data_IF_894754970539
#
_entry.id   IF_894754970539
#
_cell.length_a   1.000
_cell.length_b   1.000
_cell.length_c   1.000
_cell.angle_alpha   90.00
_cell.angle_beta   90.00
_cell.angle_gamma   90.00
#
_symmetry.space_group_name_H-M   'P 1'
#
loop_
_entity.id
_entity.type
_entity.pdbx_description
1 polymer ?
#
# COMPACT_ATOMS: atom_id res chain seq x y z
N UNK A 1 15.70 21.37 2.38
CA UNK A 1 15.37 20.96 1.06
C UNK A 1 16.59 21.70 0.19
N UNK A 2 17.04 20.64 -0.39
CA UNK A 2 17.78 21.09 -1.91
C UNK A 2 17.01 21.30 -2.89
N UNK A 3 17.40 22.39 -3.79
CA UNK A 3 16.68 23.60 -4.87
C UNK A 3 17.13 21.87 -6.15
N UNK A 4 16.22 21.97 -6.56
CA UNK A 4 16.49 21.06 -8.00
C UNK A 4 16.90 21.91 -8.60
N UNK A 5 17.01 23.13 -8.62
CA UNK A 5 18.32 23.72 -9.95
C UNK A 5 19.72 23.21 -9.83
N UNK A 6 19.94 22.87 -8.84
CA UNK A 6 21.23 21.72 -9.02
C UNK A 6 21.33 20.99 -10.29
N UNK A 7 20.24 20.47 -11.04
CA UNK A 7 20.41 19.60 -11.72
C UNK A 7 20.55 20.89 -13.24
N UNK A 8 20.29 22.31 -13.15
CA UNK A 8 20.55 22.79 -13.73
C UNK A 8 21.59 23.04 -15.05
N UNK A 9 22.58 22.37 -13.83
CA UNK A 9 24.48 22.67 -14.71
C UNK A 9 24.67 21.48 -15.34
N UNK A 10 23.55 20.20 -15.67
CA UNK A 10 23.84 18.93 -16.52
C UNK A 10 22.82 19.30 -17.82
N UNK A 11 22.47 20.75 -17.93
CA UNK A 11 21.82 20.93 -19.43
C UNK A 11 22.21 21.71 -19.97
N UNK A 12 22.29 21.41 -21.18
CA UNK A 12 23.22 22.32 -22.69
C UNK A 12 22.26 23.73 -22.54
N UNK A 13 22.81 24.19 -23.95
CA UNK A 13 22.61 25.24 -23.86
C UNK A 13 20.87 25.96 -25.06
N UNK A 14 20.07 24.64 -25.15
CA UNK A 14 19.23 24.74 -25.17
C UNK A 14 18.34 24.62 -23.77
N UNK A 15 19.03 24.35 -22.72
CA UNK A 15 17.89 23.87 -21.61
C UNK A 15 17.83 22.40 -21.65
N UNK A 16 18.17 21.43 -22.39
CA UNK A 16 18.13 19.73 -22.54
C UNK A 16 19.31 19.26 -22.09
N UNK A 17 18.77 18.28 -21.02
CA UNK A 17 19.90 17.56 -20.38
C UNK A 17 20.73 17.09 -21.72
N UNK A 18 22.02 17.32 -21.12
CA UNK A 18 23.64 16.91 -21.62
C UNK A 18 23.42 15.75 -22.99
N UNK A 19 23.31 15.17 -23.96
CA UNK A 19 22.99 13.46 -24.26
C UNK A 19 24.64 12.80 -24.21
N UNK A 20 25.58 13.97 -23.77
CA UNK A 20 26.99 13.30 -22.97
C UNK A 20 26.48 12.64 -21.79
N UNK A 21 25.53 12.72 -21.17
CA UNK A 21 25.67 12.10 -19.75
C UNK A 21 24.68 10.36 -19.79
N UNK A 22 24.09 10.18 -20.94
CA UNK A 22 24.07 9.02 -21.53
C UNK A 22 24.95 8.18 -21.39
N UNK A 23 26.42 8.26 -21.12
CA UNK A 23 27.85 7.38 -21.27
C UNK A 23 28.11 6.90 -19.75
N UNK A 24 27.49 7.69 -18.90
CA UNK A 24 27.64 7.67 -17.46
C UNK A 24 26.23 7.00 -16.79
N UNK A 25 26.06 5.39 -17.05
CA UNK A 25 25.01 4.22 -16.52
C UNK A 25 24.73 4.47 -14.90
N UNK A 26 25.58 4.80 -14.36
CA UNK A 26 25.37 5.03 -12.98
C UNK A 26 24.72 6.42 -12.37
N UNK A 27 25.25 7.54 -13.14
CA UNK A 27 24.87 9.04 -12.92
C UNK A 27 23.35 8.77 -13.04
N UNK A 28 23.41 8.45 -14.36
CA UNK A 28 21.67 8.35 -14.91
C UNK A 28 21.04 7.37 -13.99
N UNK A 29 21.02 6.25 -13.44
CA UNK A 29 20.43 5.61 -12.96
C UNK A 29 20.05 6.07 -11.77
N UNK A 30 20.86 7.22 -10.68
CA UNK A 30 21.21 8.10 -9.55
C UNK A 30 20.51 8.96 -9.70
N UNK A 31 20.25 9.96 -10.60
CA UNK A 31 19.50 10.81 -10.91
C UNK A 31 17.81 10.20 -11.39
N UNK A 32 17.91 8.92 -12.37
CA UNK A 32 16.36 8.67 -12.38
C UNK A 32 16.11 8.36 -11.07
N UNK A 33 16.39 8.11 -10.30
CA UNK A 33 15.91 7.70 -8.89
C UNK A 33 15.28 8.83 -7.82
N UNK A 34 16.19 9.77 -7.98
CA UNK A 34 16.59 11.29 -7.83
C UNK A 34 15.35 12.32 -7.96
N UNK A 35 14.78 11.59 -9.82
CA UNK A 35 13.45 12.46 -10.23
C UNK A 35 12.21 12.18 -9.54
N UNK A 36 12.59 10.75 -8.76
CA UNK A 36 10.61 10.33 -8.42
C UNK A 36 10.73 10.94 -7.22
N UNK A 37 11.45 11.59 -6.33
CA UNK A 37 11.20 12.59 -5.09
C UNK A 37 10.58 13.82 -5.34
N UNK A 38 10.32 14.12 -6.86
CA UNK A 38 10.00 15.27 -7.09
C UNK A 38 8.52 15.81 -6.65
N UNK A 39 8.06 16.91 -6.30
CA UNK A 39 6.74 17.56 -6.15
C UNK A 39 6.27 18.55 -7.22
N UNK A 40 5.07 18.92 -7.27
CA UNK A 40 4.81 19.97 -8.15
C UNK A 40 5.56 21.15 -8.06
N UNK A 41 5.88 21.47 -9.29
CA UNK A 41 6.52 22.62 -9.65
C UNK A 41 8.04 22.62 -10.10
N UNK A 42 8.53 21.25 -9.81
CA UNK A 42 9.75 20.61 -9.96
C UNK A 42 9.98 20.19 -11.37
N UNK A 43 9.77 20.91 -12.21
CA UNK A 43 9.56 20.32 -14.06
C UNK A 43 10.93 19.83 -13.97
N UNK A 44 12.13 20.20 -13.80
CA UNK A 44 13.42 20.10 -14.11
C UNK A 44 13.89 18.69 -13.75
N UNK A 45 12.72 18.21 -12.59
CA UNK A 45 12.94 16.66 -11.95
C UNK A 45 12.07 15.92 -12.98
N UNK A 46 11.03 16.61 -13.76
CA UNK A 46 10.01 15.51 -14.83
C UNK A 46 10.84 15.52 -16.04
N UNK A 47 11.68 16.20 -16.60
CA UNK A 47 12.61 16.25 -17.74
C UNK A 47 13.58 15.41 -17.48
N UNK A 48 14.24 15.12 -15.84
CA UNK A 48 15.32 14.25 -15.86
C UNK A 48 14.96 12.80 -15.85
N UNK A 49 13.57 12.48 -15.66
CA UNK A 49 13.42 11.42 -15.62
C UNK A 49 12.56 10.79 -16.72
N UNK A 50 11.88 12.08 -17.75
CA UNK A 50 11.93 11.93 -19.23
C UNK A 50 13.51 10.62 -19.71
N UNK A 51 14.29 11.82 -19.24
CA UNK A 51 15.63 11.72 -19.77
C UNK A 51 16.22 10.66 -19.70
N UNK A 52 15.80 10.41 -18.22
CA UNK A 52 17.16 8.70 -18.12
C UNK A 52 15.82 7.99 -18.02
N UNK A 53 14.90 7.76 -18.07
CA UNK A 53 13.82 6.69 -18.63
C UNK A 53 14.50 6.02 -20.13
N UNK A 54 14.40 7.15 -20.52
CA UNK A 54 14.50 6.70 -22.05
C UNK A 54 15.85 6.20 -22.35
N UNK A 55 16.84 6.76 -21.60
CA UNK A 55 18.51 6.20 -22.22
C UNK A 55 18.52 5.08 -21.62
N UNK A 56 18.23 4.85 -19.92
CA UNK A 56 18.55 3.56 -19.24
C UNK A 56 17.65 2.59 -20.36
N UNK A 57 16.29 2.46 -20.84
CA UNK A 57 16.14 1.28 -21.75
C UNK A 57 16.45 1.59 -23.19
N UNK A 58 17.71 2.27 -23.48
CA UNK A 58 18.31 1.90 -24.86
C UNK A 58 19.54 1.36 -23.96
N UNK A 59 19.86 1.08 -22.78
CA UNK A 59 21.12 0.69 -22.92
C UNK A 59 21.04 -1.15 -22.09
N UNK A 60 20.14 -1.24 -21.90
CA UNK A 60 19.58 -2.73 -20.93
C UNK A 60 20.47 -3.33 -21.77
N UNK A 61 20.50 -3.37 -23.61
CA UNK A 61 20.90 -4.33 -24.18
C UNK A 61 22.57 -4.28 -24.08
N UNK A 62 23.31 -3.16 -23.59
CA UNK A 62 24.43 -2.67 -23.93
C UNK A 62 25.42 -2.61 -22.71
N UNK A 63 24.68 -3.23 -21.37
CA UNK A 63 25.48 -2.93 -20.35
C UNK A 63 25.87 -4.55 -19.56
N UNK A 64 26.36 -4.58 -18.43
CA UNK A 64 26.92 -6.05 -18.34
C UNK A 64 25.78 -6.45 -17.22
N UNK A 65 26.03 -7.82 -17.25
CA UNK A 65 24.77 -8.30 -16.52
C UNK A 65 24.32 -7.84 -14.99
N UNK A 66 24.88 -7.38 -14.06
CA UNK A 66 24.40 -6.95 -13.06
C UNK A 66 24.04 -5.51 -12.90
N UNK A 67 24.57 -4.50 -13.56
CA UNK A 67 23.97 -3.18 -14.22
C UNK A 67 22.95 -3.44 -14.42
N UNK A 68 22.49 -4.29 -15.84
CA UNK A 68 21.11 -4.32 -15.69
C UNK A 68 20.09 -5.02 -15.32
N UNK A 69 20.81 -5.87 -14.33
CA UNK A 69 19.63 -5.81 -12.89
C UNK A 69 19.46 -4.80 -12.47
N UNK A 70 20.38 -4.24 -11.84
CA UNK A 70 19.96 -3.02 -11.35
C UNK A 70 19.38 -2.14 -12.04
N UNK A 71 19.11 -1.54 -12.93
CA UNK A 71 18.87 -0.60 -13.96
C UNK A 71 17.28 -1.37 -14.28
N UNK A 72 16.97 -2.28 -14.29
CA UNK A 72 15.79 -3.12 -14.84
C UNK A 72 15.01 -3.39 -13.91
N UNK A 73 15.45 -3.49 -12.47
CA UNK A 73 14.97 -3.17 -11.02
C UNK A 73 14.53 -2.03 -10.95
N UNK A 74 15.34 -0.49 -11.09
CA UNK A 74 14.33 0.66 -10.86
C UNK A 74 13.66 0.99 -11.73
N UNK A 75 13.58 0.58 -13.25
CA UNK A 75 12.87 0.94 -14.11
C UNK A 75 11.81 0.08 -14.38
N UNK A 76 11.53 -0.77 -13.04
CA UNK A 76 10.10 -1.13 -12.81
C UNK A 76 9.41 -0.87 -11.71
N UNK A 77 10.11 -0.79 -10.84
CA UNK A 77 9.38 0.10 -9.31
C UNK A 77 10.58 1.02 -9.12
N UNK A 78 10.72 2.23 -8.98
CA UNK A 78 12.01 2.93 -8.74
C UNK A 78 11.99 2.94 -6.66
N UNK A 79 12.72 3.00 -6.36
CA UNK A 79 13.03 3.38 -4.90
C UNK A 79 12.28 3.49 -3.91
N UNK A 80 12.27 5.18 -4.34
CA UNK A 80 11.02 5.78 -3.64
C UNK A 80 9.59 5.13 -3.56
N UNK A 81 8.93 4.33 -4.53
CA UNK A 81 7.85 3.64 -4.71
C UNK A 81 7.86 2.42 -4.00
N UNK A 82 8.96 1.14 -3.70
CA UNK A 82 8.79 0.38 -3.58
C UNK A 82 9.01 -0.18 -2.15
N UNK A 83 8.00 -0.98 -1.70
CA UNK A 83 8.06 -1.76 -0.47
C UNK A 83 9.68 -2.14 0.42
N UNK A 84 9.45 -0.77 1.23
CA UNK A 84 10.87 -1.36 1.96
C UNK A 84 11.65 -2.49 1.87
N UNK A 85 10.74 -3.62 3.06
CA UNK A 85 11.29 -5.40 3.18
C UNK A 85 11.47 -5.69 1.90
N UNK A 86 10.84 -5.67 0.82
CA UNK A 86 10.86 -6.25 -0.55
C UNK A 86 12.32 -5.64 -1.00
N UNK A 87 12.42 -3.74 -0.93
CA UNK A 87 14.10 -3.63 -1.59
C UNK A 87 15.08 -4.14 -0.63
N UNK A 88 15.16 -4.06 1.03
CA UNK A 88 16.11 -4.23 1.53
C UNK A 88 16.52 -6.20 0.97
N UNK A 89 15.61 -7.16 1.33
CA UNK A 89 15.71 -8.14 0.97
C UNK A 89 16.45 -8.25 -0.93
N UNK A 90 16.21 -7.43 -1.92
CA UNK A 90 16.91 -7.50 -2.97
C UNK A 90 18.14 -7.12 -3.00
N UNK A 91 18.18 -5.94 -1.72
CA UNK A 91 19.77 -5.36 -2.08
C UNK A 91 20.66 -5.85 -1.05
N UNK A 92 20.42 -6.55 -0.44
CA UNK A 92 20.95 -7.34 0.64
C UNK A 92 21.46 -8.97 -0.59
N UNK A 93 20.82 -9.48 -1.22
CA UNK A 93 21.06 -10.43 -2.44
C UNK A 93 21.96 -10.04 -3.29
N UNK A 94 21.64 -8.60 -3.53
CA UNK A 94 22.61 -8.36 -4.58
C UNK A 94 24.23 -7.25 -4.61
N UNK A 95 23.95 -7.71 -2.94
CA UNK A 95 24.79 -6.51 -2.73
C UNK A 95 26.16 -6.66 -2.90
N UNK A 96 27.23 -6.24 -3.15
CA UNK A 96 28.43 -6.75 -3.82
C UNK A 96 29.81 -6.55 -2.34
N UNK A 97 30.61 -7.57 -2.39
CA UNK A 97 31.34 -8.19 -1.04
C UNK A 97 32.52 -7.83 -1.13
N UNK A 98 33.05 -6.48 -2.03
CA UNK A 98 34.35 -6.14 -2.31
C UNK A 98 35.52 -6.41 -0.89
N UNK A 99 35.19 -5.48 -0.18
CA UNK A 99 36.02 -5.64 0.98
C UNK A 99 35.42 -5.71 2.46
N UNK A 100 36.26 -5.49 3.67
CA UNK A 100 35.79 -6.06 4.68
C UNK A 100 34.69 -5.47 5.84
N UNK A 101 34.79 -4.32 5.37
CA UNK A 101 33.74 -3.55 5.72
C UNK A 101 32.35 -3.50 4.90
N UNK A 102 32.08 -3.28 3.94
CA UNK A 102 31.63 -4.03 3.08
C UNK A 102 30.46 -5.64 3.59
N UNK A 103 31.48 -6.71 3.53
CA UNK A 103 30.77 -8.01 4.46
C UNK A 103 30.65 -7.66 5.31
N UNK A 104 30.80 -6.84 6.14
CA UNK A 104 30.69 -6.71 7.85
C UNK A 104 29.40 -5.72 8.11
N UNK A 105 28.81 -4.78 6.88
CA UNK A 105 27.49 -4.56 6.29
C UNK A 105 26.48 -5.08 5.84
N UNK A 106 27.29 -5.89 4.79
CA UNK A 106 26.24 -6.92 4.57
C UNK A 106 25.51 -8.13 5.45
N UNK A 107 26.57 -8.51 6.41
CA UNK A 107 26.32 -9.86 7.77
C UNK A 107 25.45 -9.01 9.01
N UNK A 108 25.54 -6.99 8.84
CA UNK A 108 24.80 -6.63 9.98
C UNK A 108 23.36 -6.78 9.23
N UNK A 109 22.96 -6.55 8.21
CA UNK A 109 21.80 -6.13 7.51
C UNK A 109 21.13 -7.93 7.14
N UNK A 110 21.91 -8.78 6.85
CA UNK A 110 21.28 -10.71 7.16
C UNK A 110 20.76 -10.87 8.20
N UNK A 111 21.23 -10.16 9.33
CA UNK A 111 21.02 -10.62 10.65
C UNK A 111 19.73 -9.90 11.16
N UNK A 112 20.00 -8.21 11.10
CA UNK A 112 18.54 -7.47 10.78
C UNK A 112 17.28 -7.94 9.84
N UNK A 113 17.74 -8.37 9.03
CA UNK A 113 16.54 -8.89 7.84
C UNK A 113 15.66 -9.95 8.72
N UNK A 114 16.70 -10.90 9.57
CA UNK A 114 16.05 -12.17 10.18
C UNK A 114 15.45 -12.54 11.41
N UNK A 115 16.00 -11.15 11.99
CA UNK A 115 15.80 -10.84 13.16
C UNK A 115 14.18 -10.00 13.46
N UNK A 116 14.32 -9.28 12.17
CA UNK A 116 12.09 -8.69 11.81
C UNK A 116 11.96 -9.86 11.39
N UNK A 117 12.11 -10.46 10.45
CA UNK A 117 11.54 -11.56 10.26
C UNK A 117 11.04 -12.57 10.97
N UNK A 118 11.93 -12.82 12.19
CA UNK A 118 11.54 -13.55 13.19
C UNK A 118 9.98 -12.93 14.06
N UNK A 119 10.38 -11.70 14.06
CA UNK A 119 9.35 -11.23 15.06
C UNK A 119 8.03 -11.07 14.12
N UNK A 120 8.52 -10.71 12.68
CA UNK A 120 6.58 -11.05 11.96
C UNK A 120 6.35 -12.18 11.98
N UNK A 121 7.07 -13.76 11.89
CA UNK A 121 6.54 -14.65 12.01
C UNK A 121 5.36 -14.99 13.68
N UNK A 122 6.51 -14.13 14.74
CA UNK A 122 5.21 -14.08 15.93
C UNK A 122 4.15 -13.82 15.85
N UNK A 123 4.63 -12.31 15.22
CA UNK A 123 2.71 -11.56 15.12
C UNK A 123 2.03 -11.94 14.23
N UNK A 124 2.13 -13.14 12.89
CA UNK A 124 1.10 -13.71 12.02
C UNK A 124 0.81 -14.78 12.86
N UNK A 125 1.49 -15.76 13.94
CA UNK A 125 1.05 -16.79 14.35
C UNK A 125 -0.23 -16.02 15.49
N UNK A 126 0.22 -14.94 16.15
CA UNK A 126 -0.62 -14.43 17.11
C UNK A 126 -2.13 -14.23 16.41
N UNK A 127 -2.18 -13.70 14.74
CA UNK A 127 -3.51 -13.06 14.03
C UNK A 127 -4.08 -14.59 13.97
N UNK A 128 -2.65 -15.64 13.41
CA UNK A 128 -3.45 -16.94 12.88
C UNK A 128 -4.15 -17.56 14.13
N UNK A 129 -3.86 -17.17 15.07
CA UNK A 129 -4.98 -17.43 16.34
C UNK A 129 -6.06 -16.76 16.32
N UNK A 130 -6.11 -15.67 16.47
CA UNK A 130 -7.40 -15.13 16.73
C UNK A 130 -8.40 -15.09 14.95
N UNK A 131 -8.04 -15.30 13.69
CA UNK A 131 -8.72 -15.66 13.20
C UNK A 131 -9.40 -16.99 13.10
N UNK A 132 -8.62 -17.90 13.43
CA UNK A 132 -9.01 -19.23 13.88
C UNK A 132 -10.29 -19.36 15.11
N UNK A 133 -10.10 -18.43 15.91
CA UNK A 133 -11.23 -17.60 17.06
C UNK A 133 -12.19 -17.39 16.64
N UNK A 134 -12.35 -16.37 15.57
CA UNK A 134 -13.15 -15.58 15.03
C UNK A 134 -14.32 -16.65 14.17
N UNK A 135 -13.52 -17.43 13.71
CA UNK A 135 -14.32 -18.96 12.27
C UNK A 135 -14.74 -18.35 11.52
N UNK A 136 -14.93 -16.86 11.03
CA UNK A 136 -14.76 -16.49 10.05
C UNK A 136 -15.05 -17.56 8.90
N UNK A 137 -13.80 -17.93 8.62
CA UNK A 137 -13.76 -18.83 7.38
C UNK A 137 -14.52 -19.72 7.36
N UNK A 138 -14.63 -20.43 8.15
CA UNK A 138 -15.58 -21.75 8.69
C UNK A 138 -17.36 -21.21 7.98
N UNK A 139 -17.29 -20.27 8.43
CA UNK A 139 -18.82 -20.19 8.16
C UNK A 139 -19.75 -19.10 7.13
N UNK A 140 -18.15 -18.19 5.87
CA UNK A 140 -18.47 -17.60 4.95
C UNK A 140 -17.88 -18.22 3.95
N UNK A 141 -18.23 -19.39 3.78
CA UNK A 141 -18.32 -20.33 2.72
C UNK A 141 -17.50 -19.49 1.02
N UNK A 142 -18.49 -18.23 0.66
CA UNK A 142 -17.76 -17.55 0.02
C UNK A 142 -16.89 -16.31 0.00
N UNK A 143 -16.40 -16.06 0.93
CA UNK A 143 -15.45 -15.01 1.44
C UNK A 143 -14.38 -15.48 0.95
N UNK A 144 -13.62 -14.77 0.81
CA UNK A 144 -11.78 -15.30 0.33
C UNK A 144 -11.32 -15.26 1.67
N UNK A 145 -10.31 -16.53 2.09
CA UNK A 145 -9.42 -16.46 3.14
C UNK A 145 -8.03 -16.61 2.92
N UNK A 146 -7.92 -14.91 2.85
CA UNK A 146 -6.80 -13.88 2.27
C UNK A 146 -5.98 -13.69 4.12
N UNK A 147 -5.57 -14.20 4.78
CA UNK A 147 -5.11 -14.19 5.84
C UNK A 147 -3.86 -13.64 5.60
N UNK A 148 -3.04 -14.43 4.85
CA UNK A 148 -1.28 -14.12 4.89
C UNK A 148 -1.00 -12.78 4.13
N UNK A 149 -2.02 -13.09 3.31
CA UNK A 149 -1.99 -11.64 2.29
C UNK A 149 -2.77 -10.15 2.62
N UNK A 150 -3.42 -10.46 3.65
CA UNK A 150 -3.36 -9.22 5.05
C UNK A 150 -2.41 -8.93 5.56
N UNK A 151 -1.54 -9.74 6.00
CA UNK A 151 -0.87 -9.74 7.13
C UNK A 151 0.07 -8.51 6.22
N UNK A 152 0.48 -9.46 4.51
CA UNK A 152 2.12 -8.89 4.09
C UNK A 152 1.21 -7.29 3.87
N UNK A 153 0.17 -6.67 3.57
CA UNK A 153 -0.37 -5.76 3.62
C UNK A 153 0.23 -4.68 4.67
N UNK A 154 0.12 -5.60 5.84
CA UNK A 154 0.22 -4.61 7.02
C UNK A 154 2.00 -4.86 7.59
N UNK A 155 2.68 -5.87 7.09
CA UNK A 155 4.11 -5.61 6.95
C UNK A 155 4.31 -4.64 5.62
N UNK A 156 3.86 -4.24 4.73
CA UNK A 156 4.42 -3.19 4.13
C UNK A 156 3.62 -1.84 4.16
N UNK A 157 3.12 -1.58 5.13
CA UNK A 157 2.80 -0.28 5.91
C UNK A 157 3.73 -0.15 6.94
N UNK A 158 4.13 -1.23 7.94
CA UNK A 158 4.27 -0.94 8.95
C UNK A 158 5.59 -2.32 9.37
N UNK A 159 6.70 -1.99 9.10
CA UNK A 159 7.25 -3.86 9.56
C UNK A 159 8.39 -3.66 10.76
N UNK A 160 8.44 -2.33 11.61
CA UNK A 160 9.54 -2.46 12.57
C UNK A 160 9.18 -3.21 13.64
N UNK A 161 9.86 -3.41 14.77
CA UNK A 161 10.05 -4.31 15.03
C UNK A 161 9.26 -4.14 16.61
N UNK A 162 9.15 -2.79 16.76
CA UNK A 162 8.53 -1.86 17.92
C UNK A 162 7.03 -1.48 17.57
N UNK A 163 6.38 -1.91 16.23
CA UNK A 163 4.97 -1.75 15.95
C UNK A 163 4.21 -3.15 15.49
N UNK A 164 4.44 -4.35 16.31
CA UNK A 164 3.72 -5.29 16.94
C UNK A 164 2.59 -5.01 16.70
N UNK A 165 2.23 -4.62 17.98
CA UNK A 165 0.44 -4.54 18.02
C UNK A 165 0.09 -3.79 16.94
N UNK A 166 0.55 -3.09 16.45
CA UNK A 166 -0.14 -1.58 15.29
C UNK A 166 -0.42 -2.73 13.59
N UNK A 167 0.67 -3.72 13.79
CA UNK A 167 0.83 -4.50 12.59
C UNK A 167 -0.29 -5.64 12.84
N UNK A 168 -0.41 -6.40 13.75
CA UNK A 168 -1.55 -7.09 14.41
C UNK A 168 -3.13 -6.59 14.20
N UNK A 169 -3.31 -5.31 14.61
CA UNK A 169 -4.42 -4.88 14.67
C UNK A 169 -4.65 -4.49 13.28
N UNK A 170 -3.98 -3.51 12.46
CA UNK A 170 -4.02 -3.77 11.25
C UNK A 170 -4.62 -4.76 10.20
N UNK A 171 -3.65 -5.89 9.95
CA UNK A 171 -3.97 -7.09 10.07
C UNK A 171 -5.41 -7.84 9.81
N UNK A 172 -6.01 -7.76 11.47
CA UNK A 172 -7.59 -7.98 11.68
C UNK A 172 -8.15 -6.73 10.74
N UNK A 173 -8.05 -5.80 10.44
CA UNK A 173 -8.98 -4.45 9.88
C UNK A 173 -8.94 -5.27 8.57
N UNK A 174 -7.58 -5.34 8.00
CA UNK A 174 -7.79 -5.74 6.09
C UNK A 174 -7.91 -6.98 5.97
N UNK A 175 -8.18 -7.87 7.39
CA UNK A 175 -9.11 -9.22 7.19
C UNK A 175 -10.38 -8.47 6.85
N UNK A 176 -11.32 -7.75 8.07
CA UNK A 176 -12.41 -7.62 7.85
C UNK A 176 -12.53 -7.05 7.01
N UNK A 177 -12.40 -6.04 6.28
CA UNK A 177 -12.39 -5.51 5.18
C UNK A 177 -12.64 -6.30 3.95
N UNK A 178 -11.83 -7.21 3.76
CA UNK A 178 -11.83 -8.21 2.88
C UNK A 178 -13.28 -8.91 2.78
N UNK A 179 -13.48 -9.64 4.18
CA UNK A 179 -15.13 -10.62 4.30
C UNK A 179 -15.89 -9.28 4.28
N UNK A 180 -16.17 -8.30 4.27
CA UNK A 180 -17.56 -7.39 4.11
C UNK A 180 -17.18 -6.40 2.91
N UNK A 181 -16.02 -6.39 1.94
CA UNK A 181 -16.20 -6.24 0.66
C UNK A 181 -16.58 -7.55 -0.34
N UNK A 182 -16.27 -9.06 0.40
CA UNK A 182 -17.39 -10.22 -0.29
C UNK A 182 -18.56 -9.79 -0.13
N UNK A 183 -18.59 -9.21 1.06
CA UNK A 183 -20.41 -9.81 1.46
C UNK A 183 -20.68 -8.39 0.12
N UNK A 184 -20.62 -7.63 -0.02
CA UNK A 184 -20.42 -6.80 -1.22
C UNK A 184 -21.16 -6.72 -2.64
N UNK A 185 -20.14 -7.69 -2.86
CA UNK A 185 -19.64 -8.12 -4.41
C UNK A 185 -20.02 -9.33 -4.54
N UNK A 186 -19.88 -10.12 -3.93
CA UNK A 186 -20.70 -11.47 -4.13
C UNK A 186 -21.74 -11.71 -3.37
N UNK A 187 -22.35 -11.51 -2.15
CA UNK A 187 -23.46 -12.41 -1.68
C UNK A 187 -24.70 -11.63 -1.65
N UNK A 188 -24.64 -10.67 -0.61
CA UNK A 188 -25.55 -9.82 -0.33
C UNK A 188 -26.58 -9.16 -1.53
N UNK A 189 -28.03 -9.22 -1.52
CA UNK A 189 -29.20 -8.76 -1.92
C UNK A 189 -28.95 -7.62 -1.94
N UNK A 190 -29.21 -6.37 -2.90
CA UNK A 190 -29.50 -4.90 -2.39
C UNK A 190 -30.03 -4.68 -1.29
N UNK A 191 -31.28 -5.73 -0.74
CA UNK A 191 -31.93 -5.24 0.73
C UNK A 191 -31.34 -5.44 1.74
N UNK A 192 -30.95 -6.92 1.59
CA UNK A 192 -29.55 -6.96 2.65
C UNK A 192 -27.93 -6.01 2.84
N UNK A 193 -27.83 -5.87 2.13
CA UNK A 193 -26.94 -4.56 1.93
C UNK A 193 -27.18 -3.62 2.74
N UNK A 194 -28.36 -2.68 2.38
CA UNK A 194 -28.67 -1.80 2.77
C UNK A 194 -28.92 -2.30 4.25
N UNK A 195 -29.89 -3.11 5.30
CA UNK A 195 -29.82 -3.67 6.39
C UNK A 195 -28.40 -3.32 6.90
N UNK A 196 -27.53 -4.18 6.36
CA UNK A 196 -25.91 -4.12 7.04
C UNK A 196 -25.19 -3.30 7.11
N UNK A 197 -25.82 -1.90 6.15
CA UNK A 197 -25.13 -0.73 6.07
C UNK A 197 -25.07 -0.10 7.08
N UNK A 198 -27.23 0.09 7.27
CA UNK A 198 -27.52 0.77 8.64
C UNK A 198 -27.08 0.30 9.91
N UNK A 199 -26.83 -1.03 9.86
CA UNK A 199 -26.57 -1.63 11.26
C UNK A 199 -25.09 -1.41 11.58
N UNK A 200 -23.96 -1.05 10.62
CA UNK A 200 -22.61 -1.00 10.41
C UNK A 200 -22.54 1.43 11.10
N UNK A 201 -23.63 2.07 10.41
CA UNK A 201 -24.30 3.22 10.66
C UNK A 201 -24.47 3.56 12.33
N UNK A 202 -25.56 2.56 12.58
CA UNK A 202 -25.91 3.05 13.96
C UNK A 202 -24.87 2.61 14.81
N UNK A 203 -24.39 1.58 14.63
CA UNK A 203 -23.55 0.28 15.48
C UNK A 203 -23.92 0.46 16.81
N UNK A 204 -24.95 -0.71 16.47
CA UNK A 204 -26.26 -0.97 17.45
C UNK A 204 -26.07 -2.37 17.27
N UNK A 205 -25.72 -3.12 18.72
CA UNK A 205 -25.73 -4.18 18.91
C UNK A 205 -26.93 -5.29 18.59
N UNK A 206 -28.12 -4.73 19.08
CA UNK A 206 -28.95 -4.91 18.70
C UNK A 206 -29.67 -4.75 17.21
N UNK A 207 -28.85 -4.33 16.54
CA UNK A 207 -29.26 -4.30 14.41
C UNK A 207 -28.91 -5.74 14.26
N UNK A 208 -28.70 -6.78 14.56
CA UNK A 208 -28.26 -8.22 15.16
C UNK A 208 -29.42 -9.18 14.78
N UNK A 209 -30.48 -8.49 15.39
CA UNK A 209 -32.15 -9.28 15.11
C UNK A 209 -32.15 -9.29 13.94
N UNK A 210 -32.19 -8.42 13.16
CA UNK A 210 -33.01 -8.02 11.65
C UNK A 210 -31.93 -8.22 10.81
N UNK A 211 -31.10 -8.63 10.68
CA UNK A 211 -29.15 -9.05 9.92
C UNK A 211 -29.94 -10.29 9.45
N UNK A 212 -29.54 -11.06 8.31
CA UNK A 212 -29.64 -12.42 7.72
C UNK A 212 -28.33 -13.32 8.40
N UNK A 213 -28.44 -14.54 8.47
CA UNK A 213 -27.27 -14.89 9.48
C UNK A 213 -25.98 -15.12 9.18
N UNK A 214 -25.29 -14.43 7.71
CA UNK A 214 -24.18 -14.28 7.35
C UNK A 214 -23.73 -13.83 8.15
N UNK A 215 -24.49 -12.48 8.09
CA UNK A 215 -24.30 -10.83 8.24
C UNK A 215 -24.07 -10.26 9.51
N UNK A 216 -25.22 -11.25 10.14
CA UNK A 216 -24.79 -11.34 11.67
C UNK A 216 -23.60 -11.78 12.08
N UNK A 217 -23.16 -13.02 11.88
CA UNK A 217 -21.81 -13.14 12.33
C UNK A 217 -20.36 -11.88 11.84
N UNK A 218 -20.78 -11.18 10.62
CA UNK A 218 -19.94 -10.70 9.80
C UNK A 218 -19.88 -9.04 10.71
N UNK A 219 -21.20 -8.63 11.17
CA UNK A 219 -21.58 -7.47 11.74
C UNK A 219 -21.06 -8.10 13.25
N UNK A 220 -21.17 -8.83 14.07
CA UNK A 220 -20.62 -9.11 15.39
C UNK A 220 -18.84 -9.31 15.29
N UNK A 221 -18.39 -9.99 14.86
CA UNK A 221 -17.21 -9.95 14.25
C UNK A 221 -16.19 -8.93 14.44
N UNK A 222 -16.64 -7.89 13.28
CA UNK A 222 -16.41 -6.43 13.25
C UNK A 222 -16.73 -5.72 14.50
N UNK A 223 -17.61 -5.45 15.18
CA UNK A 223 -18.32 -5.53 16.26
C UNK A 223 -16.86 -5.17 17.85
N UNK A 224 -17.20 -6.64 17.76
CA UNK A 224 -16.03 -7.36 18.74
C UNK A 224 -14.69 -6.41 18.56
N UNK A 225 -14.21 -6.78 17.72
CA UNK A 225 -12.99 -6.52 17.17
C UNK A 225 -12.50 -4.70 17.35
N UNK A 226 -13.59 -3.94 17.02
CA UNK A 226 -13.25 -2.61 16.50
C UNK A 226 -13.61 -1.97 18.29
N UNK A 227 -14.62 -2.61 18.79
CA UNK A 227 -14.80 -2.07 20.61
C UNK A 227 -13.54 -2.67 21.02
N UNK A 228 -13.01 -3.98 20.78
CA UNK A 228 -11.45 -4.11 21.63
C UNK A 228 -10.49 -3.07 21.44
N UNK A 229 -10.69 -2.77 20.35
CA UNK A 229 -9.63 -2.02 19.95
C UNK A 229 -9.71 -0.54 20.18
N UNK A 230 -10.91 0.05 20.49
CA UNK A 230 -11.12 1.19 21.13
C UNK A 230 -10.87 0.96 22.56
N UNK A 231 -11.33 -0.07 23.30
CA UNK A 231 -10.66 -0.21 24.77
C UNK A 231 -9.48 -0.06 25.11
N UNK A 232 -8.94 -0.73 24.17
CA UNK A 232 -7.53 -0.99 24.35
C UNK A 232 -6.60 0.28 24.47
N UNK A 233 -7.18 1.37 23.31
CA UNK A 233 -6.38 2.58 23.46
C UNK A 233 -7.29 3.45 24.57
N UNK A 234 -8.14 3.39 25.01
CA UNK A 234 -9.07 3.73 26.05
C UNK A 234 -7.91 3.57 27.13
N UNK A 235 -8.28 2.23 27.64
CA UNK A 235 -7.13 1.87 28.53
C UNK A 235 -5.93 2.40 29.01
N UNK A 236 -5.37 2.27 27.58
CA UNK A 236 -3.49 2.44 27.78
C UNK A 236 -3.20 4.43 27.85
N UNK A 237 -4.40 5.09 27.17
CA UNK A 237 -4.10 6.48 26.47
C UNK A 237 -5.20 7.53 27.23
N UNK A 238 -6.59 6.82 27.77
CA UNK A 238 -7.30 7.55 27.99
C UNK A 238 -8.32 8.06 27.33
N UNK A 239 -8.01 8.14 25.82
CA UNK A 239 -8.73 8.54 24.63
C UNK A 239 -10.00 7.39 24.02
N UNK A 240 -10.81 8.28 23.87
CA UNK A 240 -12.23 7.88 23.43
C UNK A 240 -12.08 7.83 21.97
N UNK A 241 -11.44 6.75 21.19
CA UNK A 241 -11.34 6.46 19.60
C UNK A 241 -12.50 6.31 18.65
N UNK A 242 -13.42 5.18 19.64
CA UNK A 242 -14.73 4.64 18.43
C UNK A 242 -15.32 5.60 18.01
N UNK A 243 -15.48 6.80 17.92
CA UNK A 243 -16.49 7.55 17.23
C UNK A 243 -15.51 7.75 15.83
N UNK A 244 -14.56 7.75 15.56
CA UNK A 244 -13.62 7.53 14.45
C UNK A 244 -13.43 6.37 14.06
N UNK A 245 -13.15 5.61 14.52
CA UNK A 245 -12.89 3.81 14.15
C UNK A 245 -14.26 3.55 13.24
N UNK A 246 -15.66 4.01 14.20
CA UNK A 246 -16.98 3.35 13.52
C UNK A 246 -17.02 4.48 12.47
N UNK A 247 -17.09 5.67 12.54
CA UNK A 247 -17.28 6.69 11.08
C UNK A 247 -16.52 6.06 10.06
N UNK A 248 -15.18 5.29 10.10
CA UNK A 248 -14.70 5.46 9.25
C UNK A 248 -15.07 4.07 8.54
N UNK A 249 -15.75 2.71 9.00
CA UNK A 249 -16.77 1.97 8.63
C UNK A 249 -17.83 2.09 7.88
N UNK A 250 -18.62 2.94 8.96
CA UNK A 250 -19.41 3.38 8.25
C UNK A 250 -19.61 4.31 6.90
N UNK A 251 -18.61 4.96 6.74
CA UNK A 251 -18.50 5.57 5.90
C UNK A 251 -17.94 4.52 4.12
N UNK A 252 -17.03 3.67 4.48
CA UNK A 252 -16.60 2.48 3.78
C UNK A 252 -18.13 1.60 2.80
N UNK A 253 -18.89 1.15 4.26
CA UNK A 253 -20.01 0.69 4.01
C UNK A 253 -21.19 1.44 3.46
N UNK A 254 -20.95 2.69 3.31
CA UNK A 254 -21.60 3.33 2.01
C UNK A 254 -21.23 3.58 0.85
N UNK A 255 -20.19 3.35 0.51
CA UNK A 255 -19.32 3.21 -0.80
C UNK A 255 -19.69 2.30 -1.33
N UNK A 256 -19.30 1.12 -0.50
CA UNK A 256 -19.64 -0.09 -0.97
C UNK A 256 -20.96 -0.42 -1.41
N UNK A 257 -22.08 -0.10 -0.57
CA UNK A 257 -23.41 -0.04 -1.30
C UNK A 257 -23.50 0.65 -2.77
N UNK A 258 -22.89 1.97 -2.51
CA UNK A 258 -22.80 2.54 -3.81
C UNK A 258 -22.49 2.16 -4.99
N UNK A 259 -21.41 1.18 -4.99
CA UNK A 259 -20.87 0.00 -5.83
C UNK A 259 -21.86 -0.85 -6.27
N UNK A 260 -22.36 -1.69 -5.35
CA UNK A 260 -23.16 -2.57 -5.37
C UNK A 260 -24.39 -1.88 -6.03
N UNK A 261 -25.13 -0.66 -5.89
CA UNK A 261 -26.28 0.08 -6.14
C UNK A 261 -25.67 0.07 -7.72
N UNK A 262 -24.76 0.91 -8.51
CA UNK A 262 -24.15 1.08 -9.60
C UNK A 262 -24.11 -0.38 -10.80
N UNK A 263 -23.22 -0.96 -9.99
CA UNK A 263 -23.22 -2.86 -10.98
C UNK A 263 -24.49 -3.26 -10.52
N UNK A 264 -25.37 -3.22 -10.44
CA UNK A 264 -27.23 -3.90 -9.69
C UNK A 264 -27.61 -3.25 -11.15
N UNK A 265 -27.53 -1.74 -11.50
CA UNK A 265 -28.24 -0.76 -12.17
C UNK A 265 -27.43 -0.72 -13.44
N UNK A 266 -26.08 -1.63 -13.96
CA UNK A 266 -25.65 -1.34 -14.78
C UNK A 266 -24.80 -0.18 -15.18
N UNK A 267 -25.08 0.57 -13.94
CA UNK A 267 -24.65 2.14 -14.41
C UNK A 267 -23.28 2.88 -14.24
N UNK A 268 -22.61 3.25 -15.75
CA UNK A 268 -21.18 3.74 -15.58
C UNK A 268 -21.34 5.39 -15.00
N UNK A 269 -20.50 5.24 -14.04
CA UNK A 269 -20.53 7.17 -13.24
C UNK A 269 -19.48 7.47 -13.94
N UNK A 270 -19.30 8.66 -13.78
CA UNK A 270 -18.54 9.43 -14.73
C UNK A 270 -17.30 9.35 -13.73
N UNK A 271 -16.00 9.63 -14.36
CA UNK A 271 -14.33 9.19 -13.82
C UNK A 271 -14.78 10.07 -13.09
N UNK A 272 -14.52 11.16 -12.71
CA UNK A 272 -14.54 12.34 -12.00
C UNK A 272 -15.57 12.05 -10.51
N UNK A 273 -16.87 11.49 -10.75
CA UNK A 273 -17.74 10.79 -9.77
C UNK A 273 -17.22 10.13 -9.32
N UNK A 274 -17.02 8.57 -10.09
CA UNK A 274 -15.86 7.12 -9.85
C UNK A 274 -14.83 7.51 -8.88
N UNK A 275 -14.21 8.42 -9.58
CA UNK A 275 -12.88 8.81 -8.52
C UNK A 275 -12.54 9.63 -7.30
N UNK A 276 -13.92 10.12 -7.00
CA UNK A 276 -14.64 11.29 -5.85
C UNK A 276 -14.82 10.01 -5.06
N UNK A 277 -15.33 8.88 -5.07
CA UNK A 277 -15.25 8.10 -4.17
C UNK A 277 -14.23 6.84 -3.59
N UNK A 278 -13.93 6.00 -5.04
CA UNK A 278 -13.04 5.25 -5.17
C UNK A 278 -12.20 5.61 -4.62
N UNK A 279 -11.03 6.26 -3.84
CA UNK A 279 -10.20 6.29 -2.74
C UNK A 279 -10.37 6.25 -1.29
N UNK A 280 -11.82 6.69 -1.33
CA UNK A 280 -12.27 5.88 -0.07
C UNK A 280 -12.68 4.26 -0.05
N UNK A 281 -13.37 3.92 -1.18
CA UNK A 281 -13.92 2.74 -0.94
C UNK A 281 -12.59 1.00 -1.04
N UNK A 282 -11.56 2.27 -1.79
CA UNK A 282 -10.74 1.44 -1.46
C UNK A 282 -10.17 0.92 -0.45
N UNK A 283 -10.56 1.20 0.91
CA UNK A 283 -10.23 1.29 2.42
C UNK A 283 -9.19 1.92 3.03
N UNK A 284 -8.06 2.60 2.09
CA UNK A 284 -7.13 3.00 2.55
C UNK A 284 -7.11 4.02 2.99
N UNK A 285 -8.12 5.12 3.44
CA UNK A 285 -8.14 5.80 4.84
C UNK A 285 -8.69 5.32 5.72
N UNK A 286 -9.50 4.58 5.71
CA UNK A 286 -10.02 3.26 6.95
C UNK A 286 -8.99 2.98 7.84
N UNK A 287 -7.89 2.17 6.77
CA UNK A 287 -6.43 1.71 6.95
C UNK A 287 -5.22 2.71 7.96
N UNK A 288 -5.53 3.82 7.35
CA UNK A 288 -4.64 4.70 7.44
C UNK A 288 -5.15 5.49 9.13
N UNK A 289 -6.23 5.68 9.35
CA UNK A 289 -7.49 5.47 10.85
C UNK A 289 -6.77 4.94 11.68
N UNK A 290 -7.18 3.78 11.11
CA UNK A 290 -6.81 2.33 12.35
C UNK A 290 -5.49 2.40 12.70
N UNK A 291 -3.89 2.62 11.89
CA UNK A 291 -3.19 2.35 11.65
C UNK A 291 -2.09 3.53 12.49
N UNK A 292 -2.98 4.66 12.73
CA UNK A 292 -3.12 5.97 13.19
C UNK A 292 -3.04 5.74 14.87
N UNK A 293 -3.81 5.59 15.47
CA UNK A 293 -4.64 5.05 16.76
C UNK A 293 -3.53 3.80 17.54
N UNK A 294 -3.45 2.79 16.44
CA UNK A 294 -2.58 1.38 17.04
C UNK A 294 -1.62 1.95 16.99
N UNK A 295 -1.12 3.07 16.74
CA UNK A 295 0.98 3.15 16.20
C UNK A 295 0.78 4.44 17.41
N UNK A 296 0.26 5.37 17.76
CA UNK A 296 0.42 6.43 18.51
C UNK A 296 0.22 6.70 19.98
N UNK A 297 1.50 6.86 20.45
CA UNK A 297 1.15 7.00 22.13
C UNK A 297 1.57 8.35 22.72
N UNK A 298 0.14 9.07 22.84
CA UNK A 298 -0.09 10.04 23.17
C UNK A 298 -0.88 11.05 21.85
N UNK A 299 -2.07 10.31 21.40
CA UNK A 299 -2.95 10.99 20.52
C UNK A 299 -3.62 12.01 21.16
N UNK A 300 -3.83 13.09 20.59
CA UNK A 300 -4.51 14.59 20.68
C UNK A 300 -6.02 14.57 20.39
N UNK A 301 -6.46 15.41 21.03
CA UNK A 301 -8.08 15.72 20.02
C UNK A 301 -7.89 16.53 18.85
N UNK A 302 -7.11 17.60 18.77
CA UNK A 302 -6.91 17.98 17.43
C UNK A 302 -6.34 17.27 16.18
N UNK A 303 -5.89 16.41 16.90
CA UNK A 303 -5.40 15.25 15.35
C UNK A 303 -6.51 14.68 15.25
N UNK A 304 -7.41 13.55 16.41
CA UNK A 304 -8.54 13.13 16.06
C UNK A 304 -9.32 14.01 15.30
N UNK A 305 -10.03 15.27 15.42
CA UNK A 305 -10.55 16.05 15.07
C UNK A 305 -10.34 15.53 13.10
N UNK A 306 -8.60 16.28 12.95
CA UNK A 306 -8.92 16.51 11.70
C UNK A 306 -8.86 14.63 10.83
N UNK A 307 -9.29 13.48 11.40
CA UNK A 307 -9.58 12.79 10.25
C UNK A 307 -11.15 13.05 9.93
N UNK A 308 -12.06 13.92 10.80
CA UNK A 308 -13.26 13.99 10.18
C UNK A 308 -13.79 14.29 8.63
N UNK A 309 -12.75 15.09 8.77
CA UNK A 309 -12.36 15.98 6.76
C UNK A 309 -11.53 15.13 5.71
N UNK A 310 -10.93 13.54 6.21
CA UNK A 310 -9.65 13.08 5.25
C UNK A 310 -8.79 14.07 5.06
N UNK A 311 -7.76 14.22 5.61
CA UNK A 311 -6.30 15.10 5.45
C UNK A 311 -5.86 14.69 3.89
N UNK A 312 -5.43 15.34 3.33
CA UNK A 312 -4.77 15.03 1.99
C UNK A 312 -3.36 14.13 2.00
N UNK A 313 -3.23 13.62 3.39
CA UNK A 313 -2.19 12.44 3.51
C UNK A 313 -2.89 11.26 3.43
N UNK A 314 -4.59 11.27 3.80
CA UNK A 314 -4.91 10.20 3.64
C UNK A 314 -5.45 9.79 2.12
N UNK A 315 -5.47 10.56 1.54
CA UNK A 315 -6.46 10.87 0.17
C UNK A 315 -5.50 10.42 -0.54
N UNK A 316 -4.29 10.85 -1.05
CA UNK A 316 -3.28 10.52 -1.71
C UNK A 316 -2.89 9.29 -2.01
N UNK A 317 -2.29 8.76 -0.70
CA UNK A 317 -2.15 7.40 -0.80
C UNK A 317 -3.23 6.27 -0.90
N UNK A 318 -3.98 6.41 -0.95
CA UNK A 318 -5.68 5.52 -0.82
C UNK A 318 -6.16 6.23 -2.31
N UNK A 319 -5.75 7.02 -2.82
CA UNK A 319 -6.08 7.01 -4.41
C UNK A 319 -4.86 6.16 -5.05
N UNK A 320 -4.04 5.98 -4.93
CA UNK A 320 -2.63 5.51 -5.45
C UNK A 320 -3.50 3.86 -5.23
N UNK A 321 -3.50 3.18 -3.95
CA UNK A 321 -4.15 2.07 -3.80
C UNK A 321 -5.19 1.84 -4.88
N UNK A 322 -6.58 2.54 -4.87
CA UNK A 322 -7.66 2.63 -5.76
C UNK A 322 -7.04 2.17 -7.32
N UNK A 323 -6.26 3.11 -8.11
CA UNK A 323 -5.84 3.00 -8.95
C UNK A 323 -4.89 1.82 -9.45
N UNK A 324 -4.05 1.59 -8.60
CA UNK A 324 -3.55 0.23 -8.71
C UNK A 324 -4.30 -1.25 -8.86
N UNK A 325 -4.82 -1.25 -8.15
CA UNK A 325 -5.70 -2.27 -7.93
C UNK A 325 -6.70 -2.23 -9.26
N UNK A 326 -7.39 -1.27 -9.40
CA UNK A 326 -8.41 -1.18 -10.81
C UNK A 326 -7.47 -1.41 -12.00
N UNK A 327 -6.47 -0.97 -12.13
CA UNK A 327 -5.47 -1.40 -13.25
C UNK A 327 -4.96 -2.94 -12.93
N UNK A 328 -4.66 -3.56 -12.09
CA UNK A 328 -4.51 -5.16 -12.17
C UNK A 328 -5.87 -5.55 -12.28
N UNK A 329 -7.06 -5.28 -11.84
CA UNK A 329 -8.47 -6.09 -11.64
C UNK A 329 -9.46 -5.73 -12.86
N UNK A 330 -9.42 -4.94 -13.44
CA UNK A 330 -10.40 -4.31 -14.29
C UNK A 330 -10.81 -5.02 -15.43
N UNK A 331 -9.91 -5.89 -16.07
CA UNK A 331 -9.97 -7.16 -16.94
C UNK A 331 -10.75 -8.41 -16.40
N UNK A 332 -10.94 -8.78 -15.49
CA UNK A 332 -11.45 -9.65 -14.65
C UNK A 332 -12.72 -9.03 -13.95
N UNK A 333 -12.75 -7.81 -13.75
CA UNK A 333 -14.06 -7.39 -13.64
C UNK A 333 -15.06 -7.31 -14.62
N UNK A 334 -14.57 -6.60 -15.56
CA UNK A 334 -15.44 -6.70 -17.56
C UNK A 334 -15.73 -8.10 -17.52
N UNK A 335 -14.94 -9.30 -17.03
CA UNK A 335 -15.13 -10.06 -17.25
C UNK A 335 -16.11 -10.82 -16.22
N UNK A 336 -16.39 -10.56 -15.62
CA UNK A 336 -17.84 -11.00 -14.41
C UNK A 336 -18.69 -10.14 -14.63
N UNK A 337 -18.79 -9.04 -15.58
CA UNK A 337 -19.84 -8.21 -15.66
C UNK A 337 -19.81 -7.03 -15.04
N UNK A 338 -18.85 -6.65 -14.05
CA UNK A 338 -18.69 -5.33 -13.52
C UNK A 338 -18.93 -4.08 -14.69
N UNK A 339 -19.41 -3.11 -14.45
CA UNK A 339 -19.48 -1.89 -15.43
C UNK A 339 -18.57 -0.63 -14.92
N UNK A 340 -18.01 -1.12 -13.53
CA UNK A 340 -17.52 0.81 -13.12
C UNK A 340 -15.79 0.37 -12.46
N UNK A 341 -14.95 0.93 -12.97
CA UNK A 341 -13.53 0.64 -12.40
C UNK A 341 -13.34 2.23 -13.34
N UNK A 342 -12.23 2.21 -12.50
CA UNK A 342 -11.43 3.66 -12.84
C UNK A 342 -11.09 3.65 -14.89
N UNK A 343 -10.62 2.23 -15.24
CA UNK A 343 -10.69 1.85 -16.04
C UNK A 343 -11.81 2.32 -17.62
N UNK A 344 -12.95 1.86 -17.13
CA UNK A 344 -14.03 1.52 -17.46
C UNK A 344 -14.80 2.76 -17.77
N UNK A 345 -14.51 3.51 -16.49
CA UNK A 345 -15.47 4.70 -16.62
C UNK A 345 -14.65 6.23 -17.40
N UNK A 346 -13.17 5.95 -17.48
CA UNK A 346 -12.57 6.76 -18.54
C UNK A 346 -12.75 6.67 -19.98
N UNK A 347 -12.55 5.75 -20.08
CA UNK A 347 -13.26 5.04 -21.43
C UNK A 347 -14.11 5.63 -21.89
N UNK A 348 -15.30 5.28 -21.18
CA UNK A 348 -16.91 5.31 -21.47
C UNK A 348 -16.72 6.99 -21.45
N UNK A 349 -16.40 8.22 -20.46
CA UNK A 349 -16.49 9.26 -20.55
C UNK A 349 -15.66 10.05 -21.74
N UNK A 350 -13.93 9.78 -21.81
CA UNK A 350 -13.57 10.25 -22.98
C UNK A 350 -13.82 9.57 -24.07
N UNK A 351 -13.92 8.65 -24.29
CA UNK A 351 -14.72 7.65 -25.59
C UNK A 351 -13.19 7.16 -26.28
N UNK A 352 -12.26 6.83 -25.48
CA UNK A 352 -10.41 6.27 -25.81
C UNK A 352 -10.86 4.98 -25.68
N UNK A 353 -9.55 4.52 -26.35
CA UNK A 353 -9.19 2.78 -26.19
C UNK A 353 -8.23 2.73 -25.03
N UNK A 354 -8.77 1.28 -24.50
CA UNK A 354 -7.97 0.75 -22.94
C UNK A 354 -6.85 1.34 -22.82
N UNK A 355 -5.72 1.03 -23.65
CA UNK A 355 -4.51 1.58 -23.51
C UNK A 355 -4.69 3.39 -23.48
N UNK A 356 -5.00 3.77 -24.06
CA UNK A 356 -4.79 5.59 -23.56
C UNK A 356 -5.47 5.35 -22.18
N UNK A 357 -6.58 5.14 -21.79
CA UNK A 357 -7.57 4.77 -20.20
C UNK A 357 -5.73 4.28 -19.33
N UNK A 358 -5.50 3.20 -19.81
CA UNK A 358 -4.33 2.91 -18.89
C UNK A 358 -3.48 3.52 -18.38
N UNK A 359 -2.76 4.50 -19.63
CA UNK A 359 -1.39 5.09 -19.54
C UNK A 359 -2.16 6.48 -18.82
N UNK A 360 -3.43 7.08 -18.81
CA UNK A 360 -4.16 7.95 -18.40
C UNK A 360 -3.90 7.70 -16.65
N UNK A 361 -4.34 6.46 -16.51
CA UNK A 361 -4.18 5.92 -14.54
C UNK A 361 -3.12 6.05 -13.91
N UNK A 362 -1.97 5.39 -15.39
CA UNK A 362 -0.70 5.56 -14.69
C UNK A 362 0.24 7.23 -14.47
N UNK A 363 -0.26 7.87 -15.44
CA UNK A 363 0.21 9.47 -15.16
C UNK A 363 -0.49 10.31 -14.07
N UNK A 364 -2.08 9.78 -13.58
CA UNK A 364 -2.56 10.15 -12.25
C UNK A 364 -1.62 9.50 -11.34
N UNK A 365 -1.84 8.38 -11.24
CA UNK A 365 -0.43 7.69 -9.82
C UNK A 365 1.15 8.34 -9.73
N UNK A 366 1.76 9.15 -10.74
CA UNK A 366 2.98 9.70 -10.89
C UNK A 366 2.37 11.75 -10.73
N UNK A 367 1.21 11.85 -10.76
CA UNK A 367 0.44 12.98 -9.87
C UNK A 367 0.27 12.83 -8.93
N UNK A 368 -0.67 12.05 -7.97
CA UNK A 368 -0.48 11.39 -6.78
C UNK A 368 1.15 11.34 -5.73
N UNK A 369 1.75 10.48 -6.35
CA UNK A 369 3.37 10.61 -5.89
C UNK A 369 3.62 12.22 -5.79
N UNK A 370 3.66 12.84 -6.37
CA UNK A 370 4.16 14.06 -6.23
C UNK A 370 3.25 14.58 -5.07
N UNK A 371 2.66 14.46 -5.02
CA UNK A 371 1.07 15.38 -4.14
C UNK A 371 1.80 14.44 -2.95
N UNK A 372 1.89 13.67 -2.67
CA UNK A 372 2.64 12.35 -1.24
C UNK A 372 3.95 13.21 -0.86
N UNK A 373 5.32 13.52 -1.94
CA UNK A 373 6.52 14.03 -1.71
C UNK A 373 6.56 15.36 -1.49
N UNK A 374 5.07 16.25 -1.88
CA UNK A 374 4.61 17.45 -1.33
C UNK A 374 4.51 17.74 0.62
N UNK A 375 3.65 16.99 0.81
CA UNK A 375 3.20 16.44 2.16
C UNK A 375 4.63 16.16 3.00
N UNK A 376 5.64 15.20 2.66
CA UNK A 376 7.12 14.81 3.24
C UNK A 376 7.48 15.91 3.94
N UNK A 377 7.67 17.29 2.57
CA UNK A 377 8.78 18.42 3.18
C UNK A 377 7.83 19.61 3.80
N UNK A 378 6.44 19.05 3.62
CA UNK A 378 5.27 20.37 4.82
C UNK A 378 5.18 20.17 5.66
N UNK A 379 4.57 20.89 6.68
CA UNK A 379 4.56 21.30 7.89
C UNK A 379 3.33 20.20 8.46
N UNK A 380 3.56 19.12 8.64
CA UNK A 380 2.50 18.09 9.26
C UNK A 380 2.33 18.36 10.75
N UNK A 381 1.17 18.08 11.08
CA UNK A 381 0.69 17.87 12.42
C UNK A 381 0.95 16.81 12.77
N UNK A 382 1.18 15.72 12.08
CA UNK A 382 1.06 14.46 11.96
C UNK A 382 2.41 14.13 12.13
N UNK A 383 2.94 12.98 13.07
CA UNK A 383 4.49 12.66 13.50
C UNK A 383 5.13 11.74 11.72
N UNK A 384 6.16 12.23 12.03
CA UNK A 384 7.07 11.49 10.78
C UNK A 384 6.67 9.91 10.50
N UNK A 385 6.56 9.37 11.78
CA UNK A 385 6.04 7.63 11.55
C UNK A 385 4.80 7.84 11.19
N UNK A 386 3.73 8.67 11.01
CA UNK A 386 2.60 7.78 10.53
C UNK A 386 2.53 8.34 8.88
N UNK A 387 2.86 9.75 8.50
CA UNK A 387 3.83 9.83 7.53
C UNK A 387 4.15 8.89 6.67
N UNK A 388 5.39 8.05 7.08
CA UNK A 388 5.94 7.31 6.50
C UNK A 388 5.08 5.42 6.29
N UNK A 389 4.33 6.00 7.49
CA UNK A 389 2.86 4.78 6.98
C UNK A 389 1.93 4.87 5.82
N UNK A 390 1.97 6.24 5.89
CA UNK A 390 0.69 6.89 4.64
C UNK A 390 1.08 6.09 3.67
N UNK A 391 2.55 6.86 3.64
CA UNK A 391 3.21 6.84 1.96
C UNK A 391 3.86 4.91 2.07
N UNK A 392 3.96 4.14 3.07
CA UNK A 392 3.81 2.74 2.77
C UNK A 392 3.02 2.26 2.44
N UNK A 393 1.68 2.74 2.62
CA UNK A 393 0.55 2.14 1.73
C UNK A 393 0.49 1.85 0.43
N UNK A 394 0.68 3.33 -0.41
CA UNK A 394 1.24 3.35 -1.51
C UNK A 394 2.27 2.64 -2.14
N UNK A 395 2.86 2.32 -1.66
CA UNK A 395 4.25 1.55 -1.42
C UNK A 395 3.78 0.09 -1.90
N UNK A 396 2.88 -0.31 -1.03
CA UNK A 396 2.45 -1.64 -0.90
C UNK A 396 1.52 -2.02 -1.88
N UNK A 397 0.76 -0.69 -2.16
CA UNK A 397 -0.58 -0.81 -3.25
C UNK A 397 0.46 -1.54 -4.48
N UNK A 398 1.12 -0.44 -4.84
CA UNK A 398 1.69 -0.28 -5.72
C UNK A 398 2.69 -1.90 -6.06
N UNK A 399 3.45 -2.48 -5.11
CA UNK A 399 4.15 -4.05 -5.31
C UNK A 399 3.02 -5.16 -4.91
N UNK A 400 1.69 -4.79 -4.49
CA UNK A 400 1.01 -5.86 -4.65
C UNK A 400 -0.01 -6.14 -5.71
N UNK A 401 0.19 -4.74 -6.54
CA UNK A 401 -0.92 -4.89 -7.74
C UNK A 401 -0.12 -5.27 -8.95
N UNK A 402 1.35 -5.15 -8.92
CA UNK A 402 2.34 -5.20 -10.02
C UNK A 402 1.80 -5.82 -10.93
N UNK A 403 1.68 -7.53 -10.70
CA UNK A 403 1.50 -8.52 -11.38
C UNK A 403 0.33 -9.22 -11.83
N UNK A 404 -0.88 -8.49 -11.31
CA UNK A 404 -2.19 -8.71 -11.30
C UNK A 404 -2.69 -8.40 -9.85
N UNK A 405 -3.88 -9.15 -9.48
CA UNK A 405 -4.53 -8.59 -8.36
C UNK A 405 -3.75 -10.22 -7.05
N UNK A 406 -3.07 -9.72 -6.41
CA UNK A 406 -2.53 -10.31 -5.42
C UNK A 406 -2.85 -10.47 -4.23
N UNK A 407 -4.39 -9.81 -4.13
CA UNK A 407 -5.07 -10.38 -2.88
C UNK A 407 -5.97 -11.08 -3.23
N UNK A 408 -6.68 -11.44 -4.41
CA UNK A 408 -8.04 -11.90 -4.39
C UNK A 408 -7.70 -13.08 -4.93
N UNK A 409 -6.32 -13.39 -6.17
CA UNK A 409 -5.76 -14.42 -6.96
C UNK A 409 -4.30 -13.94 -7.13
N UNK A 410 -3.53 -14.47 -5.81
CA UNK A 410 -2.10 -14.47 -6.09
C UNK A 410 -1.36 -15.27 -6.50
N UNK A 411 -0.35 -14.61 -8.03
CA UNK A 411 0.49 -16.06 -8.46
C UNK A 411 1.38 -16.16 -7.93
N UNK A 412 2.63 -16.69 -8.56
CA UNK A 412 3.74 -17.46 -8.11
C UNK A 412 4.93 -16.22 -7.33
N UNK A 413 4.93 -15.06 -8.73
CA UNK A 413 5.89 -14.02 -8.21
C UNK A 413 4.99 -13.44 -6.34
N UNK A 414 3.93 -12.89 -6.95
CA UNK A 414 3.07 -12.47 -5.05
C UNK A 414 3.40 -13.16 -4.34
N UNK A 415 3.43 -15.06 -4.58
CA UNK A 415 3.32 -15.65 -3.44
C UNK A 415 5.02 -15.89 -2.73
N UNK A 416 6.27 -15.87 -4.28
CA UNK A 416 7.49 -15.63 -3.98
C UNK A 416 8.20 -14.49 -2.70
N UNK A 417 6.91 -13.14 -3.00
CA UNK A 417 6.91 -11.61 -1.86
C UNK A 417 7.15 -12.11 -0.86
N UNK A 418 5.82 -12.64 -1.10
CA UNK A 418 5.46 -13.31 0.70
C UNK A 418 6.41 -13.97 1.60
N UNK A 419 6.79 -15.34 0.99
CA UNK A 419 7.87 -16.30 1.20
C UNK A 419 8.81 -15.38 1.43
N UNK A 420 9.66 -14.86 0.73
CA UNK A 420 10.65 -14.29 0.96
C UNK A 420 10.83 -12.87 2.19
N UNK A 421 9.91 -12.49 2.52
CA UNK A 421 10.09 -11.30 3.45
C UNK A 421 9.23 -11.72 4.73
N UNK A 422 8.44 -12.81 5.16
CA UNK A 422 7.58 -13.48 5.69
C UNK A 422 8.52 -15.02 6.41
N UNK A 423 8.57 -16.18 5.32
CA UNK A 423 8.92 -17.20 5.64
C UNK A 423 10.46 -17.55 5.50
N UNK A 424 11.06 -16.93 4.30
CA UNK A 424 12.22 -18.02 4.17
C UNK A 424 13.07 -16.84 4.51
N UNK A 425 14.18 -17.41 5.37
CA UNK A 425 15.54 -16.48 5.99
C UNK A 425 16.79 -15.85 4.32
N UNK A 426 17.34 -15.23 4.90
CA UNK A 426 18.10 -14.60 3.97
C UNK A 426 19.59 -15.76 4.57
N UNK A 427 20.22 -16.63 3.74
CA UNK A 427 21.18 -17.32 3.68
C UNK A 427 22.81 -16.70 4.02
N UNK A 428 23.51 -16.91 5.13
CA UNK A 428 25.07 -16.47 5.34
C UNK A 428 25.66 -17.10 4.48
N UNK A 429 26.30 -16.87 2.83
CA UNK A 429 26.73 -17.51 2.28
C UNK A 429 28.28 -17.52 2.82
N UNK A 430 28.86 -18.22 3.35
CA UNK A 430 30.15 -18.69 3.93
C UNK A 430 30.18 -18.36 5.75
N UNK A 431 31.01 -19.77 6.02
CA UNK A 431 31.53 -19.36 7.61
C UNK A 431 32.02 -18.35 7.36
N UNK A 432 32.28 -17.35 8.22
CA UNK A 432 33.11 -16.46 8.42
C UNK A 432 34.33 -16.58 9.82
N UNK A 433 35.41 -17.35 9.41
CA UNK A 433 36.14 -17.80 10.00
C UNK A 433 37.40 -17.12 9.86
N UNK A 434 37.53 -16.42 11.42
CA UNK A 434 38.54 -15.22 11.45
C UNK A 434 38.23 -13.92 11.22
N UNK A 435 36.90 -13.07 12.14
CA UNK A 435 36.75 -11.75 12.38
C UNK A 435 36.95 -12.19 13.57
N UNK A 436 38.65 -11.38 13.81
CA UNK A 436 39.18 -11.22 14.80
C UNK A 436 38.85 -9.73 15.42
N UNK A 437 37.67 -9.62 16.32
CA UNK A 437 37.77 -8.71 16.68
C UNK A 437 38.60 -7.89 17.91
N UNK A 438 39.37 -7.07 17.09
CA UNK A 438 40.86 -6.94 18.03
C UNK A 438 40.52 -5.99 18.52
N UNK A 439 40.17 -5.99 20.08
CA UNK A 439 39.74 -5.00 20.90
C UNK A 439 41.15 -4.62 21.38
N UNK A 440 41.35 -3.14 21.20
CA UNK A 440 42.09 -2.27 21.93
C UNK A 440 41.46 -1.21 22.67
#
# INVERSE_FOLDING_TARGET
MLCSDIFENFKDHNGKFNGSLAQDILGMLRLYEASQVAYKGENILDEAREFTTTNLKEMLGKIDMKMRARVSHALEIPFQRRMQRLEARWNIESYDKYDEAYQLLHTLAVFDFNMVQSILQGDLQQVSCWWKDVGLANKLHFARDRLMESFFWSVGMIFEPQFSECRKGLTKVVKLVTIIDDVYDVYGSLEELEQFTDAVERWDINALQHLPGCMKICFLALYNTINNMAYDVLKEQGQVILPQLTKVWADLCRLFLKEAQWSCNKHIPTFDEYLSMGWLSSSGPLLLVHAYFLMNKNITNEEIECFNDYPALLRYPSTIFRLCNDLSSSKAEIERGETANAISCYMHEKSVSEEVAREYIKSLIDENWKMINKELVSNSIFSKSFIEIAINLARIAQCHYQYGNAHSDPNDITRNRVLSVIIEPIQLTQPYRNLKLSVN
#
